data_IF_900657779151
#
_entry.id   IF_900657779151
#
_cell.length_a   1.000
_cell.length_b   1.000
_cell.length_c   1.000
_cell.angle_alpha   90.00
_cell.angle_beta   90.00
_cell.angle_gamma   90.00
#
_symmetry.space_group_name_H-M   'P 1'
#
loop_
_entity.id
_entity.type
_entity.pdbx_description
1 polymer ?
#
# COMPACT_ATOMS: atom_id res chain seq x y z
N UNK A 1 -49.72 -40.23 21.24
CA UNK A 1 -48.75 -40.88 20.23
C UNK A 1 -48.67 -40.11 19.34
N UNK A 2 -49.83 -38.95 18.81
CA UNK A 2 -49.97 -38.19 17.89
C UNK A 2 -49.13 -36.50 17.84
N UNK A 3 -48.98 -36.30 19.29
CA UNK A 3 -48.15 -34.94 20.16
C UNK A 3 -46.57 -35.44 19.72
N UNK A 4 -45.77 -36.10 19.91
CA UNK A 4 -44.84 -36.76 19.39
C UNK A 4 -44.34 -36.61 18.26
N UNK A 5 -45.11 -37.30 17.15
CA UNK A 5 -44.74 -37.19 15.94
C UNK A 5 -45.19 -35.93 15.60
N UNK A 6 -45.76 -34.45 15.93
CA UNK A 6 -46.10 -33.15 15.42
C UNK A 6 -44.57 -32.63 16.42
N UNK A 7 -44.33 -32.30 17.31
CA UNK A 7 -42.68 -32.80 17.64
C UNK A 7 -41.49 -32.70 16.86
N UNK A 8 -41.39 -33.94 16.68
CA UNK A 8 -40.30 -33.78 15.98
C UNK A 8 -40.25 -33.14 14.65
N UNK A 9 -41.50 -33.40 13.75
CA UNK A 9 -41.30 -32.30 12.51
C UNK A 9 -41.27 -30.46 12.89
N UNK A 10 -41.50 -30.08 13.30
CA UNK A 10 -41.18 -28.63 14.26
C UNK A 10 -39.58 -28.80 14.15
N UNK A 11 -38.85 -29.42 15.19
CA UNK A 11 -37.21 -29.95 15.24
C UNK A 11 -37.19 -30.06 13.74
N UNK A 12 -37.26 -30.80 13.31
CA UNK A 12 -36.96 -30.90 12.02
C UNK A 12 -37.01 -30.00 10.73
N UNK A 13 -37.52 -28.82 10.90
CA UNK A 13 -37.85 -27.80 10.03
C UNK A 13 -36.94 -26.71 10.82
N UNK A 14 -36.83 -26.74 12.07
CA UNK A 14 -36.11 -25.66 12.55
C UNK A 14 -34.47 -26.10 12.30
N UNK A 15 -34.42 -27.30 12.51
CA UNK A 15 -32.94 -27.96 11.58
C UNK A 15 -32.35 -27.43 10.51
N UNK A 16 -33.64 -27.45 9.83
CA UNK A 16 -33.10 -27.22 8.04
C UNK A 16 -33.18 -25.92 8.22
N UNK A 17 -33.86 -25.51 8.69
CA UNK A 17 -33.66 -23.54 8.39
C UNK A 17 -32.72 -22.84 8.66
N UNK A 18 -32.36 -23.67 9.71
CA UNK A 18 -30.85 -23.18 11.12
C UNK A 18 -29.60 -23.60 9.93
N UNK A 19 -29.56 -24.32 9.47
CA UNK A 19 -28.73 -25.49 8.53
C UNK A 19 -28.45 -24.58 7.46
N UNK A 20 -30.06 -23.88 6.70
CA UNK A 20 -30.03 -22.97 5.60
C UNK A 20 -29.16 -21.97 5.89
N UNK A 21 -29.67 -21.23 7.03
CA UNK A 21 -29.09 -19.97 7.34
C UNK A 21 -27.98 -19.71 7.52
N UNK A 22 -26.97 -20.80 7.96
CA UNK A 22 -25.75 -21.00 8.55
C UNK A 22 -25.40 -21.13 7.18
N UNK A 23 -25.36 -21.64 6.12
CA UNK A 23 -24.72 -21.59 4.93
C UNK A 23 -24.91 -20.05 4.30
N UNK A 24 -26.04 -19.54 4.74
CA UNK A 24 -25.97 -17.99 3.80
C UNK A 24 -25.16 -17.38 5.00
N UNK A 25 -25.18 -17.28 5.68
CA UNK A 25 -24.16 -16.88 6.81
C UNK A 25 -22.72 -16.63 6.41
N UNK A 26 -22.64 -18.16 6.10
CA UNK A 26 -20.98 -18.31 5.44
C UNK A 26 -20.64 -17.85 5.04
N UNK A 27 -21.67 -18.32 3.19
CA UNK A 27 -21.64 -16.91 2.04
C UNK A 27 -21.34 -15.62 2.39
N UNK A 28 -22.29 -15.09 2.96
CA UNK A 28 -21.91 -13.20 3.11
C UNK A 28 -20.43 -13.30 3.82
N UNK A 29 -20.46 -13.68 5.03
CA UNK A 29 -18.98 -13.52 5.62
C UNK A 29 -17.48 -13.42 4.87
N UNK A 30 -17.53 -14.57 3.90
CA UNK A 30 -16.76 -14.77 3.03
C UNK A 30 -16.52 -13.56 1.94
N UNK A 31 -17.80 -13.20 1.22
CA UNK A 31 -18.25 -12.73 0.55
C UNK A 31 -18.06 -11.08 0.99
N UNK A 32 -18.15 -11.02 1.71
CA UNK A 32 -17.42 -9.98 2.82
C UNK A 32 -15.60 -9.34 2.70
N UNK A 33 -15.38 -10.56 3.01
CA UNK A 33 -14.06 -10.34 3.06
C UNK A 33 -13.23 -10.55 1.87
N UNK A 34 -13.89 -11.04 0.80
CA UNK A 34 -13.00 -11.20 -0.61
C UNK A 34 -13.86 -9.90 -1.67
N UNK A 35 -14.97 -9.63 -1.79
CA UNK A 35 -14.80 -8.43 -2.45
C UNK A 35 -15.22 -7.24 -1.84
N UNK A 36 -15.23 -6.90 -0.55
CA UNK A 36 -15.28 -5.80 0.10
C UNK A 36 -13.41 -5.52 0.55
N UNK A 37 -12.98 -6.44 0.27
CA UNK A 37 -11.51 -6.27 0.32
C UNK A 37 -11.02 -5.30 -1.50
N UNK A 38 -10.92 -4.14 -1.11
CA UNK A 38 -10.34 -3.37 -2.05
C UNK A 38 -8.67 -3.90 -2.49
N UNK A 39 -8.26 -3.39 -3.88
CA UNK A 39 -6.82 -4.12 -4.27
C UNK A 39 -6.24 -4.47 -3.20
N UNK A 40 -5.54 -5.40 -3.05
CA UNK A 40 -4.79 -5.84 -1.93
C UNK A 40 -3.22 -5.61 -1.72
N UNK A 41 -2.96 -4.85 -3.42
CA UNK A 41 -1.57 -4.53 -3.95
C UNK A 41 -1.77 -3.52 -4.79
N UNK A 42 -1.39 -2.40 -4.27
CA UNK A 42 -1.06 -1.27 -5.74
C UNK A 42 0.35 -1.07 -6.05
N UNK A 43 1.17 -2.01 -6.58
CA UNK A 43 2.34 -1.42 -7.30
C UNK A 43 2.55 -0.71 -8.04
N UNK A 44 3.20 0.75 -7.70
CA UNK A 44 3.90 1.82 -8.87
C UNK A 44 5.23 1.48 -9.16
N UNK A 45 5.50 1.04 -10.60
CA UNK A 45 6.83 0.50 -11.25
C UNK A 45 7.38 2.03 -11.77
N UNK A 46 8.57 2.52 -11.51
CA UNK A 46 9.25 3.88 -12.19
C UNK A 46 10.52 3.55 -12.30
N UNK A 47 11.23 3.98 -13.56
CA UNK A 47 13.19 3.39 -13.76
C UNK A 47 13.43 4.94 -13.65
N UNK A 48 14.40 4.58 -13.52
CA UNK A 48 15.39 5.92 -13.33
C UNK A 48 16.49 5.56 -13.39
N UNK A 49 17.19 6.53 -14.20
CA UNK A 49 18.79 6.79 -14.33
C UNK A 49 19.30 7.87 -13.13
N UNK A 50 19.50 7.94 -11.68
CA UNK A 50 19.65 8.78 -10.68
C UNK A 50 21.42 8.45 -11.04
N UNK A 51 22.00 10.08 -11.00
CA UNK A 51 23.47 9.73 -11.46
C UNK A 51 24.59 8.81 -10.35
N UNK A 52 23.64 8.73 -8.97
CA UNK A 52 24.38 8.31 -7.88
C UNK A 52 23.49 7.06 -6.83
N UNK A 53 22.40 6.72 -7.88
CA UNK A 53 21.50 6.05 -7.63
C UNK A 53 20.91 6.34 -5.77
N UNK A 54 20.87 7.68 -5.54
CA UNK A 54 19.55 8.67 -4.27
C UNK A 54 18.84 8.78 -5.16
N UNK A 55 17.55 7.93 -4.47
CA UNK A 55 16.02 8.78 -4.32
C UNK A 55 15.66 9.06 -3.25
N UNK A 56 14.85 10.11 -3.62
CA UNK A 56 14.10 10.98 -2.44
C UNK A 56 12.50 10.13 -2.72
N UNK A 57 11.62 10.14 -1.51
CA UNK A 57 10.53 9.29 -1.59
C UNK A 57 9.76 10.44 -0.42
N UNK A 58 8.60 11.08 -1.17
CA UNK A 58 8.46 12.24 -0.23
C UNK A 58 6.88 11.40 0.56
N UNK A 59 6.80 12.16 2.03
CA UNK A 59 5.82 11.71 2.82
C UNK A 59 4.26 11.36 1.96
N UNK A 60 4.01 12.41 1.44
CA UNK A 60 2.93 12.40 0.55
C UNK A 60 2.84 11.29 0.17
N UNK A 61 3.73 10.62 -0.99
CA UNK A 61 3.57 9.19 -1.59
C UNK A 61 3.78 8.19 -0.61
N UNK A 62 3.99 7.89 0.77
CA UNK A 62 3.70 7.14 1.19
C UNK A 62 2.10 6.67 2.34
N UNK A 63 1.62 8.19 2.24
CA UNK A 63 0.61 8.43 3.38
C UNK A 63 -0.43 8.37 1.72
N UNK A 64 -0.15 8.38 0.21
CA UNK A 64 -1.28 8.13 -0.25
C UNK A 64 -1.90 6.73 -0.89
N UNK A 65 -0.93 5.74 -0.01
CA UNK A 65 -1.72 4.21 -0.36
C UNK A 65 -2.26 3.73 0.74
N UNK A 66 -3.52 3.61 0.74
CA UNK A 66 -4.13 2.95 1.99
C UNK A 66 -3.63 1.60 2.40
N UNK A 67 -3.07 1.34 3.65
CA UNK A 67 -2.58 0.63 4.39
C UNK A 67 -0.99 0.31 4.68
N UNK A 68 -0.58 -0.61 4.26
CA UNK A 68 1.18 -0.75 4.88
C UNK A 68 2.01 -0.44 3.75
N UNK A 69 2.60 0.31 3.54
CA UNK A 69 3.23 0.96 1.79
C UNK A 69 4.45 -0.13 1.90
N UNK A 70 4.72 -0.59 1.20
CA UNK A 70 6.11 -1.78 1.00
C UNK A 70 6.88 -0.66 -0.51
N UNK A 71 8.56 -0.44 -0.03
CA UNK A 71 9.09 0.37 -0.96
C UNK A 71 9.59 -0.90 -1.63
N UNK A 72 10.26 -1.09 -2.60
CA UNK A 72 11.18 -2.19 -3.35
C UNK A 72 12.08 -1.42 -4.44
N UNK A 73 13.35 -1.27 -4.25
CA UNK A 73 14.49 -0.87 -5.10
C UNK A 73 15.24 -1.58 -5.35
N UNK A 74 15.38 -1.49 -6.61
CA UNK A 74 16.59 -2.19 -7.56
C UNK A 74 17.67 -1.70 -8.28
N UNK A 75 18.78 -1.77 -8.01
CA UNK A 75 19.74 -0.60 -9.13
C UNK A 75 21.51 -1.05 -8.60
N UNK A 76 21.99 -0.40 -8.90
CA UNK A 76 23.56 -0.81 -8.63
C UNK A 76 23.70 0.26 -7.70
N UNK A 77 23.98 -0.43 -6.50
CA UNK A 77 24.09 0.73 -4.87
C UNK A 77 22.79 1.22 -4.53
N UNK A 78 21.53 1.12 -4.65
CA UNK A 78 19.81 1.75 -4.52
C UNK A 78 19.85 2.46 -3.31
N UNK A 79 19.87 3.61 -2.69
CA UNK A 79 19.98 4.32 -1.75
C UNK A 79 18.48 4.92 -1.96
N UNK A 80 17.80 4.62 -0.82
CA UNK A 80 16.24 5.68 -0.49
C UNK A 80 16.67 6.16 0.70
N UNK A 81 16.06 7.71 0.62
CA UNK A 81 15.75 8.75 1.75
C UNK A 81 14.55 8.56 1.96
N UNK A 82 13.90 8.19 3.26
CA UNK A 82 12.63 8.34 3.60
C UNK A 82 12.16 9.51 5.15
N UNK A 83 11.42 10.16 5.17
CA UNK A 83 11.47 10.96 6.34
C UNK A 83 10.41 12.39 6.01
N UNK A 84 10.77 13.15 6.67
CA UNK A 84 9.82 14.61 6.48
C UNK A 84 10.81 15.16 5.69
N UNK A 85 9.95 15.73 4.79
CA UNK A 85 10.24 16.16 3.17
C UNK A 85 11.47 17.28 3.61
N UNK A 86 10.82 18.27 4.59
CA UNK A 86 12.45 19.18 4.99
C UNK A 86 13.38 18.86 5.61
N UNK A 87 13.67 17.83 5.88
CA UNK A 87 14.59 16.76 6.59
C UNK A 87 15.29 16.54 5.88
N UNK A 88 14.60 15.70 4.98
CA UNK A 88 15.32 15.04 4.14
C UNK A 88 16.12 15.67 3.00
N UNK A 89 15.20 16.64 2.58
CA UNK A 89 15.59 17.93 1.48
C UNK A 89 16.59 18.10 2.29
N UNK A 90 16.67 18.74 3.57
CA UNK A 90 18.30 19.17 3.99
C UNK A 90 19.32 18.14 3.73
N UNK A 91 19.08 16.98 4.29
CA UNK A 91 20.27 16.02 3.97
C UNK A 91 20.89 15.59 2.93
N UNK A 92 20.22 15.71 1.59
CA UNK A 92 20.03 15.24 0.59
C UNK A 92 20.66 16.43 -0.49
N UNK A 93 20.05 17.46 0.13
CA UNK A 93 20.79 19.06 -0.62
C UNK A 93 22.28 18.94 -1.17
N UNK A 94 22.88 18.52 -0.78
CA UNK A 94 24.62 18.41 -1.56
C UNK A 94 24.65 17.71 -1.98
N UNK A 95 24.14 16.72 -2.87
CA UNK A 95 24.19 15.49 -3.73
C UNK A 95 22.90 15.59 -4.65
N UNK A 96 23.41 15.66 -6.03
CA UNK A 96 22.16 14.74 -6.95
C UNK A 96 21.45 13.32 -6.53
N UNK A 97 19.56 13.91 -6.67
CA UNK A 97 18.87 13.06 -6.41
C UNK A 97 17.34 12.69 -7.09
N UNK A 98 16.96 11.67 -6.94
CA UNK A 98 15.80 11.96 -8.04
C UNK A 98 14.51 11.83 -7.20
N UNK A 99 13.68 12.97 -7.33
CA UNK A 99 12.58 12.93 -6.50
C UNK A 99 11.37 12.21 -6.67
N UNK A 100 10.57 11.38 -6.02
CA UNK A 100 9.74 10.34 -6.21
C UNK A 100 8.39 10.44 -5.79
N UNK A 101 7.24 10.95 -6.40
CA UNK A 101 6.11 11.57 -6.07
C UNK A 101 5.03 10.81 -6.32
N UNK A 102 4.10 10.21 -5.73
CA UNK A 102 2.39 9.56 -6.68
C UNK A 102 1.89 10.65 -7.50
N UNK A 103 1.71 10.47 -8.87
CA UNK A 103 0.10 11.16 -9.49
C UNK A 103 -1.33 10.44 -8.69
N UNK A 104 -1.95 10.90 -8.28
CA UNK A 104 -2.87 10.50 -7.53
C UNK A 104 -4.11 10.53 -9.13
N UNK A 105 -3.66 11.14 -9.73
CA UNK A 105 -4.81 10.82 -11.14
C UNK A 105 -4.13 9.87 -11.80
N UNK A 106 -3.28 9.32 -12.05
CA UNK A 106 -2.86 8.55 -12.98
C UNK A 106 -2.59 7.16 -12.57
N UNK A 107 -2.42 7.37 -10.89
CA UNK A 107 -1.42 5.64 -10.48
C UNK A 107 -0.52 5.15 -10.27
N UNK A 108 0.14 6.77 -10.99
CA UNK A 108 1.84 6.26 -11.44
C UNK A 108 2.76 7.38 -10.58
N UNK A 109 3.67 6.53 -10.42
CA UNK A 109 5.02 7.37 -9.67
C UNK A 109 5.60 8.84 -10.80
N UNK A 110 5.72 9.59 -10.23
CA UNK A 110 6.71 10.49 -11.21
C UNK A 110 7.59 10.74 -10.65
N UNK A 111 8.79 10.73 -11.42
CA UNK A 111 10.40 10.59 -10.76
C UNK A 111 10.88 11.37 -11.74
N UNK A 112 11.76 12.68 -10.65
CA UNK A 112 11.94 13.84 -11.24
C UNK A 112 13.46 14.21 -10.84
N UNK A 113 14.74 13.93 -11.47
CA UNK A 113 15.89 14.11 -11.14
C UNK A 113 15.94 15.60 -10.69
N UNK A 114 16.46 16.03 -9.97
CA UNK A 114 17.43 16.97 -9.04
C UNK A 114 19.25 16.93 -9.06
N UNK A 115 19.81 18.15 -9.87
CA UNK A 115 20.89 17.77 -10.27
C UNK A 115 21.25 18.52 -8.76
N UNK A 116 22.70 18.05 -8.75
CA UNK A 116 23.57 18.34 -7.72
C UNK A 116 23.86 20.01 -7.15
N UNK A 117 23.62 20.52 -6.20
CA UNK A 117 24.30 21.69 -5.73
C UNK A 117 25.91 21.51 -5.47
N UNK A 118 26.64 22.04 -6.17
CA UNK A 118 27.98 22.65 -5.95
C UNK A 118 27.96 23.78 -4.65
N UNK A 119 27.14 24.44 -4.71
CA UNK A 119 27.59 25.12 -3.82
C UNK A 119 27.26 24.72 -1.94
N UNK A 120 25.95 24.31 -2.11
CA UNK A 120 25.55 23.85 -0.61
C UNK A 120 26.68 22.33 -0.51
N UNK A 121 27.00 21.61 -1.64
CA UNK A 121 28.12 20.46 -1.56
C UNK A 121 29.62 21.27 -0.55
N UNK A 122 29.88 22.35 -1.17
CA UNK A 122 31.26 22.93 -0.21
C UNK A 122 30.62 23.36 0.84
N UNK A 123 29.81 23.55 0.97
CA UNK A 123 29.35 24.01 2.79
C UNK A 123 29.04 22.95 3.81
N UNK A 124 28.87 21.83 2.80
CA UNK A 124 29.17 20.41 3.63
C UNK A 124 30.36 19.83 3.90
N UNK A 125 31.78 20.17 3.53
CA UNK A 125 32.47 20.06 3.49
C UNK A 125 33.77 20.43 4.50
N UNK A 126 33.32 21.91 4.43
CA UNK A 126 34.16 22.10 5.60
C UNK A 126 33.86 22.13 6.88
#
# INVERSE_FOLDING_TARGET
MTDILRSNHVRYVFAITALVLAGILLILGIGQTTFMAGPRVITHSASLQAENGLAVLSDETLTAVAGQANVVVNGVDPVIAVGHDRDVHAWVAPFGYATVESDASTAQLVLSPVAQDFEAAESFAA
#
